data_IF_539225085252
#
_entry.id   IF_539225085252
#
_cell.length_a   1.000
_cell.length_b   1.000
_cell.length_c   1.000
_cell.angle_alpha   90.00
_cell.angle_beta   90.00
_cell.angle_gamma   90.00
#
_symmetry.space_group_name_H-M   'P 1'
#
loop_
_entity.id
_entity.type
_entity.pdbx_description
1 polymer ?
#
# COMPACT_ATOMS: atom_id res chain seq x y z
N UNK A 1 -2.13 35.44 -41.96
CA UNK A 1 -0.96 34.94 -40.95
C UNK A 1 -1.53 34.91 -39.38
N UNK A 2 -1.83 34.29 -38.70
CA UNK A 2 -2.06 34.46 -37.47
C UNK A 2 -0.93 33.73 -36.67
N UNK A 3 -0.21 34.57 -35.66
CA UNK A 3 0.98 33.73 -35.13
C UNK A 3 0.47 33.36 -33.78
N UNK A 4 0.48 31.94 -34.00
CA UNK A 4 -0.46 30.62 -32.41
C UNK A 4 1.41 31.17 -31.07
N UNK A 5 0.56 31.67 -30.11
CA UNK A 5 0.92 31.97 -29.07
C UNK A 5 1.10 30.09 -28.51
N UNK A 6 2.59 30.55 -27.97
CA UNK A 6 3.23 29.06 -26.92
C UNK A 6 2.95 29.57 -25.61
N UNK A 7 2.42 28.38 -24.61
CA UNK A 7 2.27 28.87 -23.21
C UNK A 7 1.80 26.94 -23.00
N UNK A 8 2.25 26.55 -21.95
CA UNK A 8 1.94 25.75 -20.93
C UNK A 8 2.98 24.30 -20.74
N UNK A 9 4.52 24.81 -20.41
CA UNK A 9 4.80 24.04 -19.47
C UNK A 9 5.39 24.50 -17.92
N UNK A 10 4.82 24.26 -17.19
CA UNK A 10 4.34 24.49 -15.57
C UNK A 10 2.74 24.33 -15.11
N UNK A 11 2.16 23.73 -15.30
CA UNK A 11 1.42 23.48 -14.20
C UNK A 11 0.21 22.00 -13.72
N UNK A 12 0.48 21.39 -13.36
CA UNK A 12 0.48 20.03 -12.94
C UNK A 12 1.33 19.55 -11.49
N UNK A 13 1.23 20.99 -10.87
CA UNK A 13 1.41 20.52 -9.11
C UNK A 13 0.94 20.59 -8.19
N UNK A 14 -0.15 20.86 -8.66
CA UNK A 14 -1.37 21.55 -7.37
C UNK A 14 -2.66 20.28 -7.49
N UNK A 15 -2.11 19.48 -6.73
CA UNK A 15 -3.81 18.45 -5.97
C UNK A 15 -3.01 17.66 -5.57
N UNK A 16 -3.05 17.88 -3.77
CA UNK A 16 -3.52 18.84 -3.06
C UNK A 16 -2.77 19.09 -1.82
N UNK A 17 -2.57 20.72 -1.82
CA UNK A 17 -2.09 21.50 -0.55
C UNK A 17 -3.32 22.04 -0.20
N UNK A 18 -3.94 21.27 0.95
CA UNK A 18 -4.92 22.06 1.65
C UNK A 18 -4.80 21.70 3.04
N UNK A 19 -3.23 22.90 3.12
CA UNK A 19 -4.22 23.65 4.99
C UNK A 19 -4.59 23.35 5.49
N UNK A 20 -3.97 22.99 6.52
CA UNK A 20 -4.39 23.69 8.48
C UNK A 20 -3.14 23.71 9.11
N UNK A 21 -2.44 24.39 9.53
CA UNK A 21 -2.04 24.44 11.17
C UNK A 21 -3.34 24.88 12.01
N UNK A 22 -3.33 23.70 12.64
CA UNK A 22 -4.08 23.67 13.74
C UNK A 22 -3.45 22.49 14.92
N UNK A 23 -3.28 23.53 15.98
CA UNK A 23 -2.43 22.67 17.20
C UNK A 23 -3.78 21.76 18.14
N UNK A 24 -3.18 21.17 19.22
CA UNK A 24 -3.36 20.50 19.94
C UNK A 24 -4.38 19.05 20.45
N UNK A 25 -3.47 17.87 20.19
CA UNK A 25 -4.72 17.23 21.28
C UNK A 25 -4.89 15.73 20.61
N UNK A 26 -4.57 14.64 20.37
CA UNK A 26 -4.61 13.31 20.06
C UNK A 26 -4.95 13.02 18.84
N UNK A 27 -3.72 12.52 17.89
CA UNK A 27 -3.81 12.26 16.60
C UNK A 27 -4.82 11.05 16.50
N UNK A 28 -5.98 11.49 16.47
CA UNK A 28 -7.06 10.43 15.59
C UNK A 28 -6.11 10.12 14.04
N UNK A 29 -5.98 8.43 13.79
CA UNK A 29 -5.57 8.18 12.54
C UNK A 29 -6.46 8.89 11.19
N UNK A 30 -5.68 9.51 10.20
CA UNK A 30 -6.22 10.14 9.37
C UNK A 30 -6.45 9.18 8.11
N UNK A 31 -8.15 8.96 8.16
CA UNK A 31 -8.57 8.41 7.22
C UNK A 31 -8.06 8.63 5.65
N UNK A 32 -7.57 7.60 5.35
CA UNK A 32 -6.87 7.99 3.78
C UNK A 32 -8.27 7.73 2.82
N UNK A 33 -9.23 7.02 3.09
CA UNK A 33 -10.11 6.20 2.06
C UNK A 33 -11.03 5.36 2.61
N UNK A 34 -12.41 6.09 2.01
CA UNK A 34 -13.68 5.07 2.54
C UNK A 34 -14.26 4.51 0.94
N UNK A 35 -13.66 3.59 0.24
CA UNK A 35 -14.52 3.32 -1.07
C UNK A 35 -15.34 1.75 -0.50
N UNK A 36 -15.96 1.39 -1.03
CA UNK A 36 -17.17 0.00 -1.10
C UNK A 36 -16.80 -0.32 0.13
N UNK A 37 -16.84 0.28 1.71
CA UNK A 37 -16.98 0.01 3.17
C UNK A 37 -15.47 -0.51 3.55
N UNK A 38 -14.09 -0.56 2.71
CA UNK A 38 -13.28 -0.48 3.15
C UNK A 38 -12.96 0.39 3.83
N UNK A 39 -11.80 0.44 4.78
CA UNK A 39 -11.58 1.34 5.72
C UNK A 39 -10.01 1.87 6.07
N UNK A 40 -9.28 2.86 5.23
CA UNK A 40 -7.68 3.00 5.28
C UNK A 40 -7.64 3.97 6.51
N UNK A 41 -6.34 3.73 7.15
CA UNK A 41 -5.83 4.51 7.91
C UNK A 41 -4.25 4.61 7.78
N UNK A 42 -4.01 6.05 7.68
CA UNK A 42 -2.43 6.25 7.57
C UNK A 42 -1.69 5.95 8.74
N UNK A 43 -0.68 5.05 9.22
CA UNK A 43 0.29 5.53 10.44
C UNK A 43 0.85 6.42 10.96
N UNK A 44 1.58 6.76 11.46
CA UNK A 44 2.43 7.75 12.17
C UNK A 44 3.38 8.13 10.95
N UNK A 45 3.11 9.20 9.59
CA UNK A 45 3.94 9.41 8.84
C UNK A 45 4.77 10.77 9.06
N UNK A 46 4.84 10.74 10.23
CA UNK A 46 6.21 11.72 10.49
C UNK A 46 7.70 11.29 10.31
N UNK A 47 8.76 12.21 9.20
CA UNK A 47 9.65 12.20 8.66
C UNK A 47 10.61 10.98 9.51
N UNK A 48 10.90 11.09 10.80
CA UNK A 48 11.46 10.03 11.93
C UNK A 48 10.80 8.85 12.14
N UNK A 49 9.35 8.80 12.16
CA UNK A 49 8.70 7.27 12.19
C UNK A 49 9.01 6.44 10.39
N UNK A 50 9.07 7.35 10.45
CA UNK A 50 8.95 6.78 8.28
C UNK A 50 10.19 6.35 7.88
N UNK A 51 11.49 6.81 7.93
CA UNK A 51 12.88 6.22 8.49
C UNK A 51 13.10 5.16 9.45
N UNK A 52 12.48 4.85 10.42
CA UNK A 52 12.74 4.21 11.21
C UNK A 52 11.89 2.86 10.89
N UNK A 53 10.62 2.93 10.94
CA UNK A 53 9.52 1.99 10.88
C UNK A 53 8.94 1.64 8.92
N UNK A 54 9.27 2.65 8.51
CA UNK A 54 8.59 2.90 6.95
C UNK A 54 7.29 3.70 7.03
N UNK A 55 7.01 4.50 5.81
CA UNK A 55 5.50 4.47 5.70
C UNK A 55 4.36 3.71 5.84
N UNK A 56 3.62 3.54 6.34
CA UNK A 56 2.78 2.37 6.97
C UNK A 56 0.91 3.28 6.45
N UNK A 57 0.01 1.97 6.09
CA UNK A 57 -1.54 1.89 5.84
C UNK A 57 -1.29 1.09 5.93
N UNK A 58 -2.84 1.40 6.74
CA UNK A 58 -3.75 -0.25 7.37
C UNK A 58 -4.85 -0.08 6.94
N UNK A 59 -5.58 -1.08 5.53
CA UNK A 59 -6.78 -1.36 5.35
C UNK A 59 -7.47 -2.28 6.18
N UNK A 60 -8.58 -1.82 6.33
CA UNK A 60 -9.80 -2.96 6.86
C UNK A 60 -10.95 -3.23 5.59
N UNK A 61 -10.91 -4.74 5.20
CA UNK A 61 -11.90 -4.84 4.17
C UNK A 61 -12.80 -6.03 5.06
N UNK A 62 -14.17 -5.43 5.59
CA UNK A 62 -14.61 -6.03 6.07
C UNK A 62 -15.75 -7.00 5.24
N UNK A 63 -16.31 -8.19 6.16
CA UNK A 63 -16.54 -10.04 5.67
C UNK A 63 -15.60 -10.28 4.03
N UNK A 64 -14.74 -10.13 4.19
CA UNK A 64 -13.65 -10.12 3.24
C UNK A 64 -12.73 -11.48 3.66
N UNK A 65 -12.61 -12.65 3.55
CA UNK A 65 -11.27 -13.78 3.46
C UNK A 65 -9.98 -13.21 2.85
N UNK A 66 -8.91 -13.76 3.32
CA UNK A 66 -7.43 -13.43 2.90
C UNK A 66 -7.59 -13.28 1.56
N UNK A 67 -7.79 -14.64 0.63
CA UNK A 67 -7.64 -14.55 -0.93
C UNK A 67 -8.40 -13.50 -1.40
N UNK A 68 -9.90 -13.38 -1.14
CA UNK A 68 -11.09 -12.21 -1.35
C UNK A 68 -10.07 -10.87 -1.44
N UNK A 69 -9.99 -10.67 -0.46
CA UNK A 69 -8.97 -9.51 -0.11
C UNK A 69 -7.52 -9.17 -0.76
N UNK A 70 -6.83 -10.31 -1.12
CA UNK A 70 -5.41 -10.36 -1.60
C UNK A 70 -6.19 -10.03 -2.74
N UNK A 71 -7.00 -10.34 -3.54
CA UNK A 71 -7.18 -10.22 -5.48
C UNK A 71 -7.64 -9.23 -5.36
N UNK A 72 -8.44 -8.60 -4.45
CA UNK A 72 -9.44 -6.80 -4.15
C UNK A 72 -7.97 -5.78 -4.38
N UNK A 73 -7.41 -6.02 -3.10
CA UNK A 73 -5.55 -5.50 -3.51
C UNK A 73 -5.04 -5.36 -4.58
N UNK A 74 -4.89 -6.46 -5.26
CA UNK A 74 -3.91 -6.60 -6.03
C UNK A 74 -4.64 -5.94 -7.72
N UNK A 75 -5.57 -6.04 -7.03
CA UNK A 75 -6.94 -4.65 -8.68
C UNK A 75 -6.80 -3.47 -8.25
N UNK A 76 -7.00 -3.27 -7.19
CA UNK A 76 -6.92 -1.50 -6.50
C UNK A 76 -5.93 -0.76 -7.03
N UNK A 77 -4.35 -1.54 -6.81
CA UNK A 77 -3.21 -1.47 -7.58
C UNK A 77 -2.75 -1.87 -8.67
N UNK A 78 -3.54 -2.15 -9.46
CA UNK A 78 -3.42 -2.74 -10.63
C UNK A 78 -2.45 -1.69 -11.92
N UNK A 79 -2.15 -0.53 -11.45
CA UNK A 79 -1.63 0.99 -12.30
C UNK A 79 -0.17 1.09 -11.37
N UNK A 80 -0.43 0.38 -10.26
CA UNK A 80 1.13 0.76 -9.77
C UNK A 80 2.09 -0.10 -10.45
N UNK A 81 3.44 0.49 -9.93
CA UNK A 81 4.63 -0.52 -10.83
C UNK A 81 5.07 -1.62 -10.28
N UNK A 82 5.17 -1.58 -8.63
CA UNK A 82 5.61 -2.71 -8.29
C UNK A 82 4.35 -3.44 -7.86
N UNK A 83 3.15 -3.05 -7.31
CA UNK A 83 2.44 -4.17 -6.55
C UNK A 83 1.54 -4.70 -7.59
N UNK A 84 1.10 -3.98 -9.25
CA UNK A 84 0.78 -5.03 -10.07
C UNK A 84 1.50 -5.62 -10.56
N UNK A 85 2.86 -6.52 -9.93
CA UNK A 85 3.53 -7.66 -10.37
C UNK A 85 2.99 -8.85 -9.33
N UNK A 86 2.57 -8.59 -7.91
CA UNK A 86 1.41 -9.06 -7.01
C UNK A 86 1.39 -10.72 -8.07
N UNK A 87 1.53 -12.13 -7.74
CA UNK A 87 1.09 -12.88 -8.24
C UNK A 87 0.06 -13.06 -8.46
N UNK A 88 -1.14 -13.38 -9.48
CA UNK A 88 -1.70 -13.65 -9.49
C UNK A 88 -2.70 -14.66 -8.38
N UNK A 89 -2.61 -16.20 -8.30
CA UNK A 89 -3.17 -16.90 -7.49
C UNK A 89 -1.59 -17.12 -6.56
N UNK A 90 -2.39 -17.27 -5.42
CA UNK A 90 -1.61 -17.55 -4.10
C UNK A 90 -2.77 -18.44 -3.40
N UNK A 91 -1.84 -19.52 -2.93
CA UNK A 91 -2.35 -20.65 -2.11
C UNK A 91 -2.02 -20.85 -0.40
N UNK A 92 -3.44 -20.96 0.47
CA UNK A 92 -2.78 -20.73 1.72
C UNK A 92 -1.81 -22.16 2.21
N UNK A 93 -1.02 -21.59 3.35
CA UNK A 93 -0.11 -22.26 3.31
C UNK A 93 1.29 -22.96 2.49
N UNK A 94 1.58 -22.36 0.92
CA UNK A 94 2.26 -22.83 0.10
C UNK A 94 3.10 -21.32 0.00
N UNK A 95 4.18 -21.12 0.73
CA UNK A 95 4.99 -20.08 0.73
C UNK A 95 5.47 -20.44 -0.78
N UNK A 96 6.23 -19.32 -1.36
CA UNK A 96 6.66 -18.61 -2.58
C UNK A 96 7.57 -17.52 -2.72
N UNK A 97 8.32 -17.74 -3.78
CA UNK A 97 9.97 -16.53 -4.32
C UNK A 97 9.38 -16.13 -5.33
N UNK A 98 9.24 -15.43 -5.99
CA UNK A 98 9.37 -15.07 -7.15
C UNK A 98 10.36 -13.95 -7.27
N UNK A 99 11.47 -13.98 -8.14
CA UNK A 99 12.52 -13.29 -8.73
C UNK A 99 12.62 -12.78 -10.48
N UNK A 100 12.06 -11.42 -10.00
CA UNK A 100 11.87 -10.21 -11.28
C UNK A 100 13.50 -9.88 -11.68
N UNK A 101 14.27 -9.49 -11.28
CA UNK A 101 15.73 -9.65 -10.98
C UNK A 101 16.53 -9.92 -9.43
N UNK A 102 17.45 -9.83 -10.11
CA UNK A 102 18.33 -9.90 -8.33
C UNK A 102 17.78 -8.96 -7.83
N UNK A 103 17.95 -8.28 -7.68
CA UNK A 103 17.51 -6.95 -6.79
C UNK A 103 16.13 -6.69 -6.69
N UNK A 104 15.29 -7.53 -7.52
CA UNK A 104 14.09 -7.07 -7.42
C UNK A 104 12.79 -9.05 -7.02
N UNK A 105 12.80 -9.16 -5.62
CA UNK A 105 12.05 -10.20 -5.41
C UNK A 105 11.25 -10.15 -4.80
N UNK A 106 9.71 -10.94 -4.58
CA UNK A 106 8.95 -10.97 -3.68
C UNK A 106 8.84 -12.48 -3.28
N UNK A 107 8.64 -12.17 -1.43
CA UNK A 107 8.97 -13.02 -0.99
C UNK A 107 7.39 -13.86 -0.18
N UNK A 108 6.80 -14.37 -0.34
CA UNK A 108 5.69 -15.13 -0.06
C UNK A 108 5.62 -15.95 1.57
N UNK A 109 4.94 -15.38 2.17
CA UNK A 109 5.27 -16.69 3.47
C UNK A 109 4.29 -16.38 4.21
N UNK A 110 3.40 -17.83 4.61
CA UNK A 110 2.28 -18.18 5.00
C UNK A 110 2.52 -18.60 6.60
N UNK A 111 2.17 -17.61 7.84
CA UNK A 111 2.16 -18.50 9.26
C UNK A 111 1.15 -18.82 9.21
N UNK A 112 -0.07 -18.89 8.62
CA UNK A 112 -1.08 -19.67 8.63
C UNK A 112 -2.16 -19.62 7.20
N UNK A 113 -3.12 -20.33 7.77
CA UNK A 113 -4.37 -19.81 6.50
C UNK A 113 -5.40 -18.76 6.76
N UNK A 114 -5.09 -17.70 7.89
CA UNK A 114 -5.26 -16.61 7.80
C UNK A 114 -4.39 -15.56 7.60
N UNK A 115 -3.20 -15.86 7.60
CA UNK A 115 -1.67 -15.29 7.97
C UNK A 115 -1.03 -14.90 6.90
N UNK A 116 -0.91 -14.17 6.08
CA UNK A 116 0.11 -14.12 4.68
C UNK A 116 0.64 -12.71 4.88
N UNK A 117 2.49 -12.86 4.88
CA UNK A 117 3.20 -11.52 4.62
C UNK A 117 3.80 -11.57 3.23
N UNK A 118 3.93 -10.91 3.01
CA UNK A 118 4.98 -10.32 1.54
C UNK A 118 5.95 -9.67 1.28
N UNK A 119 7.20 -9.76 1.27
CA UNK A 119 7.90 -9.04 0.83
C UNK A 119 8.19 -8.68 -0.21
N UNK A 120 8.53 -7.16 -0.33
CA UNK A 120 8.85 -7.39 -2.03
C UNK A 120 9.94 -6.02 -2.01
N UNK A 121 11.25 -6.61 -2.13
CA UNK A 121 12.49 -6.38 -2.26
C UNK A 121 12.87 -5.95 -2.99
N UNK A 122 13.11 -4.15 -3.52
CA UNK A 122 13.38 -3.87 -4.82
C UNK A 122 14.31 -2.85 -4.69
N UNK A 123 14.82 -2.31 -5.69
CA UNK A 123 15.92 -0.85 -5.37
C UNK A 123 15.44 -0.19 -5.06
N UNK A 124 16.17 0.40 -3.78
CA UNK A 124 15.76 1.49 -3.11
C UNK A 124 14.83 1.41 -1.75
N UNK A 125 14.16 0.07 -1.61
CA UNK A 125 13.53 0.03 -0.13
C UNK A 125 13.48 -1.69 -0.26
N UNK A 126 12.37 -1.71 0.83
CA UNK A 126 11.27 -3.00 1.31
C UNK A 126 9.95 -2.25 1.60
N UNK A 127 8.94 -2.91 0.69
CA UNK A 127 7.46 -3.15 0.89
C UNK A 127 7.50 -4.38 1.99
N UNK A 128 6.87 -3.90 2.92
CA UNK A 128 6.36 -5.14 3.45
C UNK A 128 4.77 -5.36 3.41
N UNK A 129 3.91 -6.44 3.10
CA UNK A 129 2.58 -6.61 3.12
C UNK A 129 1.76 -7.40 3.90
N UNK A 130 1.37 -7.40 5.03
CA UNK A 130 0.72 -8.44 5.98
C UNK A 130 -0.84 -8.15 5.86
N UNK A 131 -1.37 -9.67 5.45
CA UNK A 131 -2.52 -10.01 5.24
C UNK A 131 -2.81 -10.60 6.95
N UNK A 132 -4.24 -10.11 7.54
CA UNK A 132 -4.32 -10.38 8.63
C UNK A 132 -6.01 -10.78 8.53
N UNK A 133 -6.38 -12.36 8.48
CA UNK A 133 -8.30 -12.20 8.21
C UNK A 133 -8.40 -13.14 9.62
N UNK A 134 -9.62 -12.09 10.42
CA UNK A 134 -10.64 -12.70 11.53
C UNK A 134 -11.91 -12.82 10.94
N UNK A 135 -12.66 -13.18 11.97
CA UNK A 135 -13.86 -13.22 12.07
C UNK A 135 -14.76 -12.12 10.73
N UNK A 136 -14.50 -10.71 11.25
CA UNK A 136 -15.01 -9.90 10.64
C UNK A 136 -14.76 -9.20 9.32
N UNK A 137 -13.57 -9.97 8.55
CA UNK A 137 -13.10 -9.30 7.63
C UNK A 137 -11.33 -9.46 7.89
N UNK A 138 -10.61 -9.01 6.93
CA UNK A 138 -9.40 -9.16 6.58
C UNK A 138 -8.94 -7.32 6.64
N UNK A 139 -7.67 -7.55 7.79
CA UNK A 139 -7.06 -6.11 7.73
C UNK A 139 -5.45 -6.65 6.64
N UNK A 140 -4.87 -5.49 6.00
CA UNK A 140 -3.83 -5.65 5.10
C UNK A 140 -3.08 -4.24 5.73
N UNK A 141 -2.31 -4.05 5.78
CA UNK A 141 -1.12 -3.68 6.26
C UNK A 141 -0.11 -3.24 5.17
N UNK A 142 0.51 -2.24 4.74
CA UNK A 142 1.72 -2.12 3.82
C UNK A 142 2.41 -1.09 4.55
N UNK A 143 3.97 -1.64 4.72
CA UNK A 143 4.84 -0.90 5.11
C UNK A 143 5.86 -0.90 4.12
N UNK A 144 6.29 0.60 3.89
CA UNK A 144 7.35 0.55 2.58
C UNK A 144 8.68 1.56 3.19
N UNK A 145 9.70 0.88 3.62
CA UNK A 145 10.72 1.37 4.39
C UNK A 145 11.92 2.05 3.43
N UNK A 146 12.38 2.97 3.09
CA UNK A 146 13.63 3.66 2.42
C UNK A 146 14.83 2.41 3.38
N UNK A 147 15.78 2.21 1.90
CA UNK A 147 17.31 1.47 2.08
C UNK A 147 17.91 2.60 1.94
#
# INVERSE_FOLDING_TARGET
MKRGYSLSVALLFLLFVNRAWAEEGGTAPNIIEQSDGIICHAGSNEAEVVFDIGFIVTCFYPDSDLLTTYKKYREEYKEDRILKLLKEEISPGKNARVEIAADFVYTYTWASEHELEVEIFQPGGITTLEFQQKMSGTTVKNISSPD
#
